data_IF_714998379662
#
_entry.id   IF_714998379662
#
_cell.length_a   1.000
_cell.length_b   1.000
_cell.length_c   1.000
_cell.angle_alpha   90.00
_cell.angle_beta   90.00
_cell.angle_gamma   90.00
#
_symmetry.space_group_name_H-M   'P 1'
#
loop_
_entity.id
_entity.type
_entity.pdbx_description
1 polymer ?
#
# COMPACT_ATOMS: atom_id res chain seq x y z
N UNK A 1 43.17 8.83 7.03
CA UNK A 1 43.23 7.33 7.44
C UNK A 1 42.59 7.43 8.46
N UNK A 2 41.85 6.00 8.75
CA UNK A 2 41.03 5.33 10.19
C UNK A 2 40.13 6.39 10.79
N UNK A 3 39.15 5.80 11.11
CA UNK A 3 37.81 5.96 11.42
C UNK A 3 38.02 5.65 13.45
N UNK A 4 38.10 6.09 14.11
CA UNK A 4 37.45 5.94 15.20
C UNK A 4 35.74 5.45 15.46
N UNK A 5 35.55 4.42 15.79
CA UNK A 5 33.94 3.96 15.87
C UNK A 5 34.37 3.87 16.75
N UNK A 6 33.90 4.54 18.39
CA UNK A 6 33.84 3.65 19.70
C UNK A 6 32.22 2.91 19.88
N UNK A 7 32.89 1.54 19.65
CA UNK A 7 31.67 0.07 20.08
C UNK A 7 31.23 0.55 21.55
N UNK A 8 30.00 1.06 21.94
CA UNK A 8 29.53 1.33 22.76
C UNK A 8 28.33 -0.29 23.13
N UNK A 9 28.64 -0.85 23.83
CA UNK A 9 27.71 -1.91 24.25
C UNK A 9 26.68 -1.71 24.69
N UNK A 10 26.15 -0.42 25.68
CA UNK A 10 25.45 0.67 26.27
C UNK A 10 24.33 0.90 25.00
N UNK A 11 24.39 1.37 23.54
CA UNK A 11 23.51 2.19 22.81
C UNK A 11 23.28 0.81 21.57
N UNK A 12 23.57 -0.72 21.60
CA UNK A 12 23.01 -1.66 21.13
C UNK A 12 21.73 -1.84 22.04
N UNK A 13 21.85 -2.34 23.48
CA UNK A 13 21.21 -2.19 24.35
C UNK A 13 19.48 -1.92 24.33
N UNK A 14 19.98 -0.76 24.39
CA UNK A 14 18.92 0.52 24.25
C UNK A 14 18.13 0.09 22.94
N UNK A 15 18.53 0.05 21.77
CA UNK A 15 17.41 -0.34 20.61
C UNK A 15 17.00 -1.86 20.36
N UNK A 16 17.44 -2.58 21.29
CA UNK A 16 17.32 -4.12 21.51
C UNK A 16 15.74 -3.64 22.43
N UNK A 17 15.74 -2.67 23.44
CA UNK A 17 14.54 -2.88 24.19
C UNK A 17 13.55 -1.66 23.49
N UNK A 18 13.47 -0.77 22.55
CA UNK A 18 12.56 -0.64 21.68
C UNK A 18 12.03 -1.06 20.76
N UNK A 19 12.81 -2.05 20.18
CA UNK A 19 11.87 -3.30 18.91
C UNK A 19 11.10 -4.28 20.37
N UNK A 20 11.27 -4.32 21.85
CA UNK A 20 10.18 -5.22 21.95
C UNK A 20 9.53 -4.42 22.62
N UNK A 21 9.22 -3.40 22.83
CA UNK A 21 7.86 -2.68 23.26
C UNK A 21 7.63 -2.60 22.16
N UNK A 22 7.83 -2.04 21.03
CA UNK A 22 7.46 -1.65 19.63
C UNK A 22 6.19 -3.49 19.31
N UNK A 23 7.04 -4.19 19.92
CA UNK A 23 5.99 -5.82 19.11
C UNK A 23 4.82 -5.64 20.28
N UNK A 24 5.33 -5.23 21.84
CA UNK A 24 4.37 -5.81 22.62
C UNK A 24 3.13 -4.98 22.28
N UNK A 25 3.39 -3.42 21.80
CA UNK A 25 2.41 -2.84 21.69
C UNK A 25 1.48 -3.12 20.13
N UNK A 26 1.88 -3.90 19.54
CA UNK A 26 1.30 -4.44 18.16
C UNK A 26 0.31 -5.31 19.10
N UNK A 27 0.58 -6.07 20.22
CA UNK A 27 -0.44 -7.54 20.34
C UNK A 27 -0.85 -6.77 21.30
N UNK A 28 -1.09 -5.53 21.49
CA UNK A 28 -2.48 -5.54 22.86
C UNK A 28 -3.48 -5.17 21.53
N UNK A 29 -3.38 -4.92 20.61
CA UNK A 29 -4.64 -5.03 20.06
C UNK A 29 -5.31 -6.43 19.71
N UNK A 30 -4.78 -7.49 20.14
CA UNK A 30 -5.60 -8.76 19.42
C UNK A 30 -6.38 -9.34 20.92
N UNK A 31 -6.64 -8.78 21.50
CA UNK A 31 -7.62 -8.80 23.07
C UNK A 31 -8.61 -7.88 22.94
N UNK A 32 -8.89 -7.21 22.04
CA UNK A 32 -10.27 -6.17 21.56
C UNK A 32 -11.16 -7.17 21.20
N UNK A 33 -12.17 -7.79 21.75
CA UNK A 33 -13.70 -8.92 21.22
C UNK A 33 -13.81 -8.58 19.70
N UNK A 34 -14.23 -10.13 19.21
CA UNK A 34 -14.26 -9.91 18.18
C UNK A 34 -15.50 -9.33 17.88
N UNK A 35 -16.05 -8.07 17.03
CA UNK A 35 -17.36 -7.79 16.91
C UNK A 35 -17.75 -8.80 16.46
N UNK A 36 -19.48 -9.40 17.07
CA UNK A 36 -20.21 -10.61 15.82
C UNK A 36 -20.05 -10.50 14.26
N UNK A 37 -19.94 -11.29 14.49
CA UNK A 37 -19.96 -12.47 12.93
C UNK A 37 -20.25 -11.29 11.76
N UNK A 38 -20.11 -11.97 10.65
CA UNK A 38 -20.20 -10.28 9.40
C UNK A 38 -20.85 -9.19 9.94
N UNK A 39 -19.74 -8.06 10.33
CA UNK A 39 -20.12 -6.92 9.26
C UNK A 39 -18.87 -7.04 8.23
N UNK A 40 -20.01 -6.67 7.16
CA UNK A 40 -19.35 -7.22 5.35
C UNK A 40 -18.35 -5.85 5.60
N UNK A 41 -17.09 -6.62 5.87
CA UNK A 41 -15.68 -5.89 5.51
C UNK A 41 -15.35 -4.88 4.50
N UNK A 42 -16.22 -4.87 3.66
CA UNK A 42 -16.86 -3.71 2.79
C UNK A 42 -17.78 -3.06 3.12
N UNK A 43 -16.84 -1.49 2.16
CA UNK A 43 -17.95 -0.21 2.51
C UNK A 43 -18.61 0.06 0.82
N UNK A 44 -19.27 0.70 1.02
CA UNK A 44 -19.62 1.38 -0.51
C UNK A 44 -18.32 1.42 -1.21
N UNK A 45 -17.68 2.47 -0.89
CA UNK A 45 -16.14 2.36 -1.92
C UNK A 45 -15.61 1.32 -1.84
N UNK A 46 -15.43 0.12 -1.18
CA UNK A 46 -14.72 -1.00 -1.68
C UNK A 46 -15.81 -1.96 -2.59
N UNK A 47 -17.31 -2.14 -2.40
CA UNK A 47 -17.30 -2.47 -3.90
C UNK A 47 -17.55 -1.89 -5.05
N UNK A 48 -17.52 -0.28 -4.55
CA UNK A 48 -16.86 0.42 -6.06
C UNK A 48 -15.60 -0.22 -7.02
N UNK A 49 -14.72 -0.21 -6.06
CA UNK A 49 -13.10 -0.46 -6.20
C UNK A 49 -13.31 -2.01 -7.07
N UNK A 50 -13.94 -3.15 -6.60
CA UNK A 50 -14.30 -4.15 -6.77
C UNK A 50 -14.74 -4.65 -7.78
N UNK A 51 -15.84 -3.39 -8.28
CA UNK A 51 -17.04 -3.82 -9.69
C UNK A 51 -15.44 -3.07 -10.37
N UNK A 52 -14.89 -2.22 -10.26
CA UNK A 52 -13.93 -1.73 -11.54
C UNK A 52 -12.73 -2.41 -11.88
N UNK A 53 -12.54 -3.64 -10.68
CA UNK A 53 -11.97 -4.54 -10.79
C UNK A 53 -12.16 -5.58 -11.72
N UNK A 54 -13.26 -6.33 -11.58
CA UNK A 54 -14.45 -7.17 -12.26
C UNK A 54 -14.01 -6.93 -13.60
N UNK A 55 -14.25 -5.28 -14.48
CA UNK A 55 -14.22 -5.26 -15.52
C UNK A 55 -12.87 -5.87 -16.04
N UNK A 56 -12.14 -5.82 -15.69
CA UNK A 56 -10.38 -6.30 -16.30
C UNK A 56 -10.43 -7.96 -15.55
N UNK A 57 -11.13 -8.56 -15.15
CA UNK A 57 -11.18 -9.82 -14.65
C UNK A 57 -10.42 -10.21 -13.61
N UNK A 58 -9.95 -8.94 -12.65
CA UNK A 58 -9.20 -9.02 -11.80
C UNK A 58 -10.06 -8.74 -10.40
N UNK A 59 -9.79 -9.77 -9.65
CA UNK A 59 -10.17 -10.84 -8.13
C UNK A 59 -9.03 -10.46 -7.11
N UNK A 60 -9.51 -11.36 -5.98
CA UNK A 60 -8.22 -11.54 -5.11
C UNK A 60 -7.87 -13.22 -5.33
N UNK A 61 -6.28 -12.58 -5.34
CA UNK A 61 -5.54 -14.06 -5.09
C UNK A 61 -5.73 -15.42 -4.56
N UNK A 62 -5.78 -16.67 -4.76
CA UNK A 62 -5.82 -17.69 -4.53
C UNK A 62 -5.35 -17.54 -2.70
N UNK A 63 -6.51 -17.76 -1.86
CA UNK A 63 -5.99 -17.63 -0.39
C UNK A 63 -6.28 -16.41 0.27
N UNK A 64 -6.28 -15.20 -0.92
CA UNK A 64 -7.06 -13.83 -0.09
C UNK A 64 -8.65 -13.80 -0.58
N UNK A 65 -9.04 -13.23 0.13
CA UNK A 65 -10.70 -12.70 0.30
C UNK A 65 -10.60 -11.19 -0.20
N UNK A 66 -11.95 -10.77 -0.74
CA UNK A 66 -12.68 -9.37 -1.26
C UNK A 66 -11.75 -8.27 0.05
N UNK A 67 -12.03 -8.72 1.06
CA UNK A 67 -11.85 -7.51 2.37
C UNK A 67 -10.19 -7.60 1.90
N UNK A 68 -9.37 -8.49 1.79
CA UNK A 68 -7.50 -8.16 1.60
C UNK A 68 -7.76 -7.34 0.10
N UNK A 69 -8.06 -7.83 -0.83
CA UNK A 69 -8.57 -6.98 -1.89
C UNK A 69 -8.44 -5.54 -1.96
N UNK A 70 -9.61 -5.47 -0.80
CA UNK A 70 -9.96 -3.61 -0.79
C UNK A 70 -8.97 -2.99 -0.13
N UNK A 71 -8.20 -3.46 1.54
CA UNK A 71 -7.29 -3.08 1.84
C UNK A 71 -5.95 -2.97 1.21
N UNK A 72 -6.03 -3.88 0.26
CA UNK A 72 -4.23 -3.46 -0.48
C UNK A 72 -5.35 -2.41 -1.45
N UNK A 73 -6.19 -2.28 -2.39
CA UNK A 73 -6.77 -1.14 -2.60
C UNK A 73 -6.79 0.51 -2.21
N UNK A 74 -7.03 0.67 -0.58
CA UNK A 74 -6.83 1.52 -0.15
C UNK A 74 -5.57 1.94 0.19
N UNK A 75 -4.64 0.84 0.93
CA UNK A 75 -3.32 1.26 0.83
C UNK A 75 -2.76 1.79 -0.01
N UNK A 76 -2.60 1.42 -1.43
CA UNK A 76 -2.42 2.24 -2.93
C UNK A 76 -2.61 3.49 -2.75
N UNK A 77 -4.00 3.57 -2.72
CA UNK A 77 -4.68 4.82 -2.78
C UNK A 77 -4.31 6.05 -1.58
N UNK A 78 -3.75 5.61 -0.70
CA UNK A 78 -2.96 6.01 0.42
C UNK A 78 -1.46 6.38 0.49
N UNK A 79 -0.83 5.64 -0.22
CA UNK A 79 0.10 5.78 -1.02
C UNK A 79 0.22 7.20 -1.96
N UNK A 80 -0.35 6.73 -2.92
CA UNK A 80 -0.73 7.83 -4.10
C UNK A 80 -0.71 9.05 -3.40
N UNK A 81 -1.56 9.39 -2.29
CA UNK A 81 -2.46 10.35 -1.63
C UNK A 81 -0.71 10.84 -0.63
N UNK A 82 -0.07 10.40 0.06
CA UNK A 82 1.12 10.90 0.56
C UNK A 82 2.36 10.94 -0.57
N UNK A 83 2.37 10.77 -1.19
CA UNK A 83 3.57 10.48 -2.54
C UNK A 83 4.08 12.11 -2.66
N UNK A 84 5.16 12.48 -2.81
CA UNK A 84 5.80 13.68 -3.35
C UNK A 84 5.22 14.07 -4.81
N UNK A 85 5.22 13.04 -5.18
CA UNK A 85 4.70 12.92 -6.93
C UNK A 85 4.28 11.93 -7.03
N UNK A 86 2.64 12.05 -7.19
CA UNK A 86 1.79 10.90 -6.90
C UNK A 86 1.96 10.22 -7.99
N UNK A 87 2.06 10.66 -9.10
CA UNK A 87 1.68 10.51 -10.42
C UNK A 87 3.30 9.09 -10.97
N UNK A 88 4.19 9.44 -9.91
CA UNK A 88 5.59 8.46 -9.99
C UNK A 88 4.94 7.38 -8.79
N UNK A 89 4.38 7.81 -8.27
CA UNK A 89 4.22 6.37 -6.98
C UNK A 89 2.74 5.76 -7.86
N UNK A 90 2.19 6.06 -8.44
CA UNK A 90 1.65 5.06 -9.04
C UNK A 90 1.61 4.39 -10.49
N UNK A 91 2.91 4.77 -10.56
CA UNK A 91 3.84 4.20 -11.86
C UNK A 91 4.28 3.07 -11.51
N UNK A 92 5.02 3.59 -9.76
CA UNK A 92 5.64 2.55 -9.67
C UNK A 92 4.99 1.21 -8.75
N UNK A 93 3.50 1.43 -8.35
CA UNK A 93 2.60 0.91 -8.02
C UNK A 93 2.14 -0.41 -8.99
N UNK A 94 2.09 0.30 -10.37
CA UNK A 94 1.69 -0.63 -11.34
C UNK A 94 2.72 -1.40 -11.65
N UNK A 95 3.61 -0.89 -11.40
CA UNK A 95 5.25 -2.02 -11.84
C UNK A 95 5.67 -3.04 -10.76
N UNK A 96 4.79 -2.22 -9.74
CA UNK A 96 5.30 -3.61 -8.39
C UNK A 96 4.26 -4.40 -8.95
N UNK A 97 3.19 -4.43 -8.68
CA UNK A 97 2.03 -5.15 -9.07
C UNK A 97 2.52 -6.03 -10.07
N UNK A 98 2.32 -5.74 -11.15
CA UNK A 98 2.93 -6.19 -12.59
C UNK A 98 4.12 -7.61 -11.95
N UNK A 99 5.01 -6.84 -11.26
CA UNK A 99 6.34 -8.28 -11.32
C UNK A 99 6.10 -9.18 -9.92
N UNK A 100 4.71 -8.43 -9.15
CA UNK A 100 4.71 -9.20 -7.91
C UNK A 100 3.86 -10.44 -8.51
N UNK A 101 2.97 -9.96 -8.85
CA UNK A 101 1.16 -10.89 -9.26
C UNK A 101 1.64 -11.60 -11.08
N UNK A 102 0.19 -12.05 -10.90
CA UNK A 102 0.01 -12.58 -12.57
C UNK A 102 -0.54 -11.68 -13.77
N UNK A 103 -0.57 -10.56 -12.93
CA UNK A 103 -1.61 -9.58 -13.58
C UNK A 103 -0.53 -9.14 -15.08
N UNK A 104 -1.56 -9.00 -16.03
CA UNK A 104 -0.31 -8.02 -17.48
C UNK A 104 -0.32 -6.60 -16.72
N UNK A 105 0.86 -5.58 -17.52
CA UNK A 105 0.91 -4.70 -17.33
C UNK A 105 -0.45 -3.68 -17.37
N UNK A 106 -1.69 -3.74 -18.09
CA UNK A 106 -2.77 -3.26 -18.58
C UNK A 106 -3.25 -3.45 -17.13
N UNK A 107 -3.51 -4.60 -16.74
CA UNK A 107 -4.62 -5.07 -15.51
C UNK A 107 -3.69 -4.31 -14.24
N UNK A 108 -2.22 -4.18 -14.18
CA UNK A 108 -1.77 -4.06 -12.94
C UNK A 108 -1.92 -2.19 -12.60
N UNK A 109 -1.69 -1.76 -13.79
CA UNK A 109 -2.38 -0.38 -14.51
C UNK A 109 -3.33 0.18 -13.95
N UNK A 110 -4.37 -0.91 -14.44
CA UNK A 110 -6.18 -0.74 -14.23
C UNK A 110 -6.16 -0.75 -12.53
N UNK A 111 -5.57 -1.77 -11.61
CA UNK A 111 -6.07 -1.70 -10.46
C UNK A 111 -5.55 -0.70 -9.87
N UNK A 112 -4.25 0.03 -9.52
CA UNK A 112 -4.07 1.04 -9.10
C UNK A 112 -4.84 2.38 -9.76
N UNK A 113 -5.19 2.48 -10.82
CA UNK A 113 -6.10 3.06 -11.30
C UNK A 113 -7.60 3.29 -11.26
N UNK A 114 -8.34 2.02 -10.39
CA UNK A 114 -9.48 1.71 -9.88
C UNK A 114 -9.28 2.16 -8.47
N UNK A 115 -8.25 1.79 -7.39
CA UNK A 115 -7.72 2.13 -6.49
C UNK A 115 -7.71 3.75 -5.76
N UNK A 116 -7.00 4.49 -6.83
CA UNK A 116 -7.26 5.82 -6.83
C UNK A 116 -8.37 6.46 -7.28
N UNK A 117 -9.31 5.78 -7.95
CA UNK A 117 -10.46 6.13 -8.57
C UNK A 117 -11.66 5.93 -7.27
N UNK A 118 -11.20 5.09 -6.60
CA UNK A 118 -12.32 4.91 -5.16
C UNK A 118 -12.21 5.47 -3.86
N UNK A 119 -10.66 5.28 -3.56
CA UNK A 119 -10.42 5.91 -2.47
C UNK A 119 -9.91 6.79 -2.73
N UNK A 120 -9.21 7.91 -3.52
CA UNK A 120 -8.51 9.07 -3.87
C UNK A 120 -8.93 9.67 -4.93
N UNK A 121 -10.45 10.28 -5.13
CA UNK A 121 -10.38 10.50 -6.14
C UNK A 121 -10.05 11.89 -6.78
N UNK A 122 -9.52 12.99 -5.50
CA UNK A 122 -9.03 13.99 -5.51
C UNK A 122 -7.26 14.01 -6.26
N UNK A 123 -7.16 12.95 -6.23
CA UNK A 123 -5.68 12.40 -6.86
C UNK A 123 -6.01 12.44 -8.34
N UNK A 124 -6.83 12.39 -9.09
CA UNK A 124 -6.55 11.80 -10.47
C UNK A 124 -6.46 13.45 -10.97
N UNK A 125 -7.15 14.43 -10.63
CA UNK A 125 -6.64 15.55 -11.51
C UNK A 125 -5.33 16.33 -11.46
N UNK A 126 -4.52 15.53 -10.07
CA UNK A 126 -2.81 15.88 -9.95
C UNK A 126 -1.91 15.32 -10.54
N UNK A 127 -2.59 13.75 -10.46
CA UNK A 127 -2.10 12.58 -11.01
C UNK A 127 -1.81 12.71 -12.96
N UNK A 128 -2.73 13.69 -13.10
CA UNK A 128 -2.65 13.67 -15.04
C UNK A 128 -2.33 15.06 -14.99
N UNK A 129 -1.87 15.71 -14.54
CA UNK A 129 -1.36 16.96 -14.24
C UNK A 129 0.16 17.45 -13.80
N UNK A 130 0.67 16.26 -13.40
CA UNK A 130 2.46 16.17 -12.81
C UNK A 130 2.55 15.44 -14.25
N UNK A 131 3.76 16.18 -14.36
CA UNK A 131 4.85 15.88 -15.65
C UNK A 131 5.72 14.24 -15.27
N UNK A 132 5.73 13.13 -15.99
CA UNK A 132 6.74 12.00 -15.59
C UNK A 132 8.30 13.05 -15.42
N UNK A 133 8.63 12.96 -13.82
CA UNK A 133 9.78 13.36 -13.76
C UNK A 133 11.30 11.89 -14.55
N UNK A 134 11.59 12.79 -15.87
CA UNK A 134 12.49 12.57 -17.20
C UNK A 134 14.25 12.12 -16.13
N UNK A 135 14.82 10.82 -15.49
CA UNK A 135 15.73 10.61 -14.80
C UNK A 135 16.70 11.91 -15.92
N UNK A 136 17.18 12.51 -15.11
CA UNK A 136 18.55 13.50 -15.44
C UNK A 136 19.82 12.47 -15.28
N UNK A 137 19.80 12.53 -16.65
CA UNK A 137 21.36 11.96 -17.22
C UNK A 137 22.18 12.65 -17.28
N UNK A 138 22.93 12.86 -16.41
CA UNK A 138 24.48 13.80 -16.14
C UNK A 138 25.55 12.59 -16.60
#
# INVERSE_FOLDING_TARGET
MAADIPNSPKRFFRLWAAIVVLMLAVMSFALASPPPASADCLTSQDHFYIALLAQRNIGPKPGYTECDLALHGRQTASVVRQAANPRAAAAYLALDIYYNTDLTADQAAWQVAAAVSAYAPEMIPIIRRTPVEEPSVA
#
